data_IF_309293208066
#
_entry.id   IF_309293208066
#
_cell.length_a   1.000
_cell.length_b   1.000
_cell.length_c   1.000
_cell.angle_alpha   90.00
_cell.angle_beta   90.00
_cell.angle_gamma   90.00
#
_symmetry.space_group_name_H-M   'P 1'
#
loop_
_entity.id
_entity.type
_entity.pdbx_description
1 polymer ?
#
# COMPACT_ATOMS: atom_id res chain seq x y z
N UNK A 1 8.54 13.20 -3.54
CA UNK A 1 8.23 13.02 -4.98
C UNK A 1 9.52 12.13 -5.13
N UNK A 2 9.74 10.59 -5.04
CA UNK A 2 10.53 10.25 -5.30
C UNK A 2 10.84 9.67 -6.21
N UNK A 3 11.93 8.95 -7.06
CA UNK A 3 12.50 8.69 -8.53
C UNK A 3 11.44 7.17 -9.20
N UNK A 4 11.45 7.26 -10.24
CA UNK A 4 10.72 6.78 -11.09
C UNK A 4 11.90 5.61 -11.56
N UNK A 5 13.12 5.92 -11.52
CA UNK A 5 14.16 4.76 -11.68
C UNK A 5 14.61 4.17 -13.39
N UNK A 6 16.05 3.78 -13.34
CA UNK A 6 15.97 3.36 -14.48
C UNK A 6 15.28 1.96 -15.19
N UNK A 7 14.71 2.10 -16.45
CA UNK A 7 13.78 0.95 -16.87
C UNK A 7 15.35 -0.10 -17.14
N UNK A 8 15.09 -1.14 -16.04
CA UNK A 8 16.27 -2.49 -16.46
C UNK A 8 15.69 -3.93 -17.26
N UNK A 9 14.40 -3.80 -17.54
CA UNK A 9 14.06 -4.68 -18.01
C UNK A 9 11.81 -4.80 -18.32
N UNK A 10 11.63 -5.06 -19.60
CA UNK A 10 10.59 -4.82 -19.56
C UNK A 10 9.69 -5.94 -20.55
N UNK A 11 8.48 -6.70 -19.67
CA UNK A 11 7.59 -8.09 -20.32
C UNK A 11 6.09 -7.92 -20.58
N UNK A 12 5.77 -8.66 -21.06
CA UNK A 12 4.34 -8.59 -21.37
C UNK A 12 3.72 -7.95 -22.75
N UNK A 13 2.81 -7.45 -22.85
CA UNK A 13 1.91 -6.87 -23.79
C UNK A 13 0.71 -6.53 -23.19
N UNK A 14 -0.36 -5.04 -23.90
CA UNK A 14 -1.70 -5.53 -23.45
C UNK A 14 -2.63 -6.47 -22.93
N UNK A 15 -3.20 -6.92 -22.38
CA UNK A 15 -3.40 -5.59 -20.70
C UNK A 15 -2.40 -6.08 -19.81
N UNK A 16 -1.86 -6.93 -19.85
CA UNK A 16 -0.57 -7.17 -19.04
C UNK A 16 0.59 -7.18 -19.26
N UNK A 17 1.07 -5.82 -18.74
CA UNK A 17 3.00 -5.47 -18.71
C UNK A 17 3.56 -5.50 -17.59
N UNK A 18 4.75 -5.73 -17.79
CA UNK A 18 5.57 -6.14 -15.92
C UNK A 18 6.65 -4.69 -16.68
N UNK A 19 7.69 -4.63 -15.41
CA UNK A 19 8.61 -3.46 -15.78
C UNK A 19 9.51 -3.66 -14.62
N UNK A 20 10.85 -3.93 -14.89
CA UNK A 20 11.94 -3.74 -13.54
C UNK A 20 12.63 -2.15 -13.92
N UNK A 21 12.74 -1.55 -12.72
CA UNK A 21 12.80 -0.62 -12.62
C UNK A 21 14.38 -0.43 -11.14
N UNK A 22 15.33 -0.08 -11.28
CA UNK A 22 16.24 0.27 -10.39
C UNK A 22 16.56 1.48 -9.88
N UNK A 23 16.60 1.69 -8.60
CA UNK A 23 17.15 3.41 -8.37
C UNK A 23 18.63 3.07 -7.81
N UNK A 24 19.36 4.25 -8.43
CA UNK A 24 20.60 4.10 -7.31
C UNK A 24 20.78 4.59 -5.92
N UNK A 25 21.78 4.30 -5.85
CA UNK A 25 22.08 5.20 -4.02
C UNK A 25 21.11 6.53 -3.23
N UNK A 26 21.89 7.16 -4.61
CA UNK A 26 20.44 8.77 -3.81
C UNK A 26 19.50 8.48 -4.40
N UNK A 27 18.89 7.85 -5.45
CA UNK A 27 17.04 7.53 -5.51
C UNK A 27 16.90 6.68 -4.50
N UNK A 28 17.37 5.97 -3.48
CA UNK A 28 16.89 4.90 -2.49
C UNK A 28 16.82 5.99 -1.18
N UNK A 29 18.38 6.16 -1.24
CA UNK A 29 18.57 7.41 0.09
C UNK A 29 17.48 8.57 0.31
N UNK A 30 17.15 9.27 -0.81
CA UNK A 30 16.05 10.20 -0.98
C UNK A 30 14.34 9.45 -1.30
N UNK A 31 14.44 8.74 -1.34
CA UNK A 31 13.15 7.56 -1.31
C UNK A 31 12.90 7.10 0.22
N UNK A 32 13.87 6.53 0.99
CA UNK A 32 13.56 5.90 2.38
C UNK A 32 14.11 7.20 3.37
N UNK A 33 14.81 8.53 3.15
CA UNK A 33 14.53 9.24 4.24
C UNK A 33 13.70 9.92 3.97
N UNK A 34 12.51 9.70 3.10
CA UNK A 34 11.33 11.05 2.93
C UNK A 34 9.93 9.84 2.75
N UNK A 35 9.38 9.64 2.06
CA UNK A 35 7.87 9.59 2.14
C UNK A 35 8.10 8.15 2.51
N UNK A 36 8.54 7.64 2.10
CA UNK A 36 8.85 5.94 2.51
C UNK A 36 9.04 5.86 4.02
N UNK A 37 9.74 6.39 5.06
CA UNK A 37 9.95 6.82 6.37
C UNK A 37 8.43 6.94 6.90
N UNK A 38 8.14 7.84 6.24
CA UNK A 38 7.20 8.94 7.06
C UNK A 38 5.92 7.50 7.27
N UNK A 39 5.80 6.94 5.83
CA UNK A 39 4.55 6.02 5.57
C UNK A 39 4.94 4.68 6.56
N UNK A 40 6.09 4.21 6.86
CA UNK A 40 6.40 2.73 7.45
C UNK A 40 6.09 3.34 9.25
N UNK A 41 6.62 4.54 9.23
CA UNK A 41 6.53 4.79 10.80
C UNK A 41 5.19 5.29 10.98
N UNK A 42 4.09 5.91 10.33
CA UNK A 42 3.14 6.03 10.02
C UNK A 42 2.84 7.39 10.91
N UNK A 43 3.52 8.31 10.45
CA UNK A 43 4.18 9.79 10.55
C UNK A 43 2.73 10.27 11.13
N UNK A 44 1.96 10.35 9.72
CA UNK A 44 0.58 11.34 9.76
C UNK A 44 -0.16 10.32 11.08
N UNK A 45 -0.32 9.27 11.25
CA UNK A 45 -1.18 8.34 11.90
C UNK A 45 -1.15 8.92 13.42
N UNK A 46 0.39 9.00 14.00
CA UNK A 46 0.64 9.35 14.94
C UNK A 46 0.73 10.78 15.44
N UNK A 47 0.77 11.55 14.35
CA UNK A 47 0.32 12.67 14.36
C UNK A 47 -1.34 12.66 14.60
N UNK A 48 -2.32 12.02 14.05
CA UNK A 48 -3.67 12.75 13.96
C UNK A 48 -4.03 11.77 15.52
N UNK A 49 -3.24 10.90 16.01
CA UNK A 49 -3.75 10.66 17.08
C UNK A 49 -3.29 11.20 18.66
N UNK A 50 -2.26 11.89 17.87
CA UNK A 50 -1.21 13.19 19.17
C UNK A 50 -2.03 14.20 19.34
N UNK A 51 -3.14 14.58 17.97
CA UNK A 51 -3.94 15.26 17.92
C UNK A 51 -5.39 15.11 18.83
N UNK A 52 -5.58 14.05 18.28
CA UNK A 52 -6.72 13.23 18.80
C UNK A 52 -6.98 13.43 20.55
N UNK A 53 -5.69 13.39 21.32
CA UNK A 53 -5.66 13.16 22.69
C UNK A 53 -5.01 14.28 23.57
N UNK A 54 -4.70 15.10 22.60
CA UNK A 54 -3.88 16.68 23.19
C UNK A 54 -4.73 17.09 24.53
N UNK A 55 -6.26 16.73 24.16
CA UNK A 55 -6.67 17.46 25.65
C UNK A 55 -7.29 16.37 26.56
N UNK A 56 -6.47 15.35 26.39
CA UNK A 56 -6.59 14.02 27.08
C UNK A 56 -5.70 13.56 28.39
N UNK A 57 -4.06 14.10 27.39
CA UNK A 57 -2.56 14.20 28.14
C UNK A 57 -2.46 15.53 28.98
N UNK A 58 -3.01 15.79 29.88
CA UNK A 58 -3.19 17.52 30.51
C UNK A 58 -1.91 17.53 31.45
N UNK A 59 -1.35 17.06 31.88
CA UNK A 59 0.29 16.65 32.86
C UNK A 59 1.24 16.18 32.07
N UNK A 60 2.31 16.76 32.32
CA UNK A 60 3.39 16.43 31.61
C UNK A 60 3.74 15.17 31.57
N UNK A 61 3.17 14.06 33.06
CA UNK A 61 3.39 12.93 32.76
C UNK A 61 2.59 11.89 31.73
N UNK A 62 1.64 12.26 31.74
CA UNK A 62 0.68 11.91 30.49
C UNK A 62 1.14 12.05 29.51
N UNK A 63 1.59 12.83 29.14
CA UNK A 63 2.47 13.56 27.27
C UNK A 63 3.62 12.77 27.55
N UNK A 64 4.41 12.05 28.20
CA UNK A 64 5.53 11.48 28.47
C UNK A 64 4.97 10.26 28.33
N UNK A 65 4.45 9.78 28.63
CA UNK A 65 3.31 8.40 28.26
C UNK A 65 2.76 7.93 27.21
N UNK A 66 2.10 9.18 26.47
CA UNK A 66 1.76 9.11 25.33
C UNK A 66 2.49 9.17 24.37
N UNK A 67 3.87 10.29 24.37
CA UNK A 67 4.86 9.77 23.52
C UNK A 67 5.77 8.48 23.71
N UNK A 68 6.04 8.03 24.59
CA UNK A 68 6.24 6.86 24.74
C UNK A 68 5.21 5.83 23.74
N UNK A 69 4.18 5.50 23.79
CA UNK A 69 3.15 4.74 23.59
C UNK A 69 3.13 5.16 21.73
N UNK A 70 3.26 6.60 21.98
CA UNK A 70 3.30 6.77 19.98
C UNK A 70 4.77 6.37 19.43
N UNK A 71 5.80 5.99 20.38
CA UNK A 71 7.07 5.88 19.74
C UNK A 71 7.13 4.41 18.58
N UNK A 72 8.03 4.92 17.68
CA UNK A 72 8.47 3.74 16.63
C UNK A 72 8.93 2.54 17.55
N UNK A 73 8.88 1.54 16.35
CA UNK A 73 9.30 0.42 17.16
C UNK A 73 11.52 0.34 16.65
N UNK A 74 12.12 -0.03 17.54
CA UNK A 74 13.60 -0.09 17.33
C UNK A 74 13.60 -1.19 15.45
N UNK A 75 13.07 -1.51 15.30
CA UNK A 75 13.31 -2.17 14.39
C UNK A 75 12.11 -2.77 13.38
N UNK A 76 12.35 -2.37 11.85
CA UNK A 76 11.55 -2.70 11.05
C UNK A 76 11.93 -3.75 9.90
N UNK A 77 10.60 -4.73 9.63
CA UNK A 77 11.56 -5.65 8.94
C UNK A 77 11.38 -4.99 7.36
N UNK A 78 12.10 -5.99 6.30
CA UNK A 78 12.41 -5.66 5.00
C UNK A 78 10.95 -5.69 4.61
N UNK A 79 10.22 -6.45 4.46
CA UNK A 79 8.72 -6.27 3.77
C UNK A 79 7.81 -4.93 4.34
N UNK A 80 8.01 -4.57 5.11
CA UNK A 80 7.41 -2.84 5.65
C UNK A 80 7.77 -2.29 4.60
N UNK A 81 9.02 -2.33 4.39
CA UNK A 81 9.90 -0.74 3.68
C UNK A 81 9.42 -1.41 1.99
N UNK A 82 9.39 -2.79 1.56
CA UNK A 82 9.36 -2.72 0.65
C UNK A 82 7.18 -2.63 0.03
N UNK A 83 6.84 -2.67 1.26
CA UNK A 83 5.08 -2.37 0.36
C UNK A 83 5.14 -0.95 0.70
N UNK A 84 5.73 0.03 1.87
CA UNK A 84 5.49 1.33 1.58
C UNK A 84 6.23 1.70 0.38
N UNK A 85 7.37 1.39 -0.16
CA UNK A 85 8.10 1.63 -1.64
C UNK A 85 6.94 1.35 -2.34
N UNK A 86 6.31 0.25 -2.35
CA UNK A 86 5.30 -0.07 -3.64
C UNK A 86 3.82 1.06 -3.57
N UNK A 87 3.99 1.05 -2.24
CA UNK A 87 2.33 2.09 -1.88
C UNK A 87 3.04 3.42 -2.76
N UNK A 88 4.13 4.25 -1.98
CA UNK A 88 4.71 5.58 -2.34
C UNK A 88 4.87 5.16 -3.91
N UNK A 89 5.29 4.20 -5.04
CA UNK A 89 5.62 4.60 -6.11
C UNK A 89 4.25 4.57 -7.01
N UNK A 90 3.59 3.91 -6.36
CA UNK A 90 1.86 3.70 -7.03
C UNK A 90 1.45 4.70 -6.78
N UNK A 91 1.39 5.65 -5.89
CA UNK A 91 1.00 6.83 -5.44
C UNK A 91 0.78 7.72 -6.40
N UNK A 92 2.64 8.27 -6.35
CA UNK A 92 3.43 9.02 -7.19
C UNK A 92 3.32 8.91 -8.71
N UNK A 93 3.18 7.64 -9.09
CA UNK A 93 3.36 7.73 -10.95
C UNK A 93 2.09 6.68 -11.21
N UNK A 94 1.43 6.02 -10.77
CA UNK A 94 0.14 5.27 -11.22
C UNK A 94 -1.72 5.88 -10.95
N UNK A 95 -1.17 7.12 -9.81
CA UNK A 95 -2.65 7.89 -9.92
C UNK A 95 -2.97 6.94 -8.46
N UNK A 96 -2.23 6.27 -7.95
CA UNK A 96 -3.31 5.31 -7.07
C UNK A 96 -3.25 6.43 -5.82
N UNK A 97 -3.91 5.71 -5.20
CA UNK A 97 -4.72 6.21 -3.80
C UNK A 97 -4.93 5.08 -2.70
N UNK A 98 -3.53 4.90 -1.57
CA UNK A 98 -4.35 3.78 -0.94
C UNK A 98 -4.61 4.53 0.92
N UNK A 99 -5.48 4.67 1.06
CA UNK A 99 -6.23 5.73 2.17
C UNK A 99 -5.98 4.92 3.68
N UNK A 100 -5.76 4.09 3.41
CA UNK A 100 -5.55 3.36 5.22
C UNK A 100 -3.85 2.42 4.57
N UNK A 101 -2.91 2.98 5.16
CA UNK A 101 -1.57 2.28 5.25
C UNK A 101 -2.16 1.13 6.09
N UNK A 102 -1.07 -0.01 5.28
CA UNK A 102 -1.57 -1.60 6.45
C UNK A 102 -1.06 -1.99 7.73
N UNK A 103 0.23 -0.73 7.83
CA UNK A 103 0.75 -0.93 9.13
C UNK A 103 -0.47 -0.64 10.32
N UNK A 104 -1.50 0.15 10.10
CA UNK A 104 -2.21 0.26 10.90
C UNK A 104 -3.50 -1.09 11.43
N UNK A 105 -3.03 -1.64 10.79
CA UNK A 105 -4.07 -3.25 10.97
C UNK A 105 -3.58 -3.79 12.20
N UNK A 106 -4.03 -4.52 12.68
CA UNK A 106 -3.49 -5.20 13.89
C UNK A 106 -2.83 -6.35 13.35
N UNK A 107 -1.68 -6.75 13.31
CA UNK A 107 -0.96 -8.08 12.94
C UNK A 107 -0.08 -8.60 14.17
N UNK A 108 -0.33 -10.08 14.57
CA UNK A 108 0.71 -10.80 15.02
C UNK A 108 2.05 -10.51 13.83
N UNK A 109 3.25 -10.29 15.09
CA UNK A 109 4.48 -10.62 14.21
C UNK A 109 4.72 -11.49 13.26
N UNK A 110 5.24 -11.13 12.19
CA UNK A 110 5.52 -12.73 10.89
C UNK A 110 4.06 -12.88 10.62
N UNK A 111 2.75 -12.53 10.54
CA UNK A 111 1.49 -12.86 9.64
C UNK A 111 1.25 -11.40 8.93
N UNK A 112 1.04 -11.94 7.75
CA UNK A 112 0.06 -11.43 6.80
C UNK A 112 -1.16 -11.22 7.11
N UNK A 113 -2.25 -10.58 6.68
CA UNK A 113 -3.40 -10.64 6.90
C UNK A 113 -4.14 -11.20 5.93
N UNK A 114 -5.20 -11.92 5.80
CA UNK A 114 -5.75 -12.91 4.69
C UNK A 114 -6.69 -11.04 3.63
N UNK A 115 -5.40 -10.97 2.93
CA UNK A 115 -6.00 -10.04 1.61
C UNK A 115 -4.95 -9.55 1.17
N UNK A 116 -5.13 -8.58 0.18
CA UNK A 116 -4.32 -7.22 -0.59
C UNK A 116 -3.32 -6.93 0.31
N UNK A 117 -1.92 -6.74 -0.32
CA UNK A 117 -1.01 -5.50 0.84
C UNK A 117 -1.42 -4.32 0.64
N UNK A 118 -2.34 -3.91 -0.74
CA UNK A 118 -2.95 -2.55 -1.34
C UNK A 118 -3.90 -2.44 -1.71
N UNK A 119 -4.32 -1.92 -0.65
CA UNK A 119 -5.83 -2.15 -1.38
C UNK A 119 -6.49 -0.07 -1.57
N UNK A 120 -7.29 0.21 -2.66
CA UNK A 120 -7.48 1.97 -2.47
C UNK A 120 -8.07 2.00 -3.93
N UNK A 121 -8.43 3.29 -4.70
CA UNK A 121 -8.59 3.81 -5.67
C UNK A 121 -7.43 4.50 -5.91
N UNK A 122 -7.77 4.40 -7.49
CA UNK A 122 -7.20 4.94 -8.59
C UNK A 122 -7.80 5.51 -9.65
N UNK A 123 -6.80 7.11 -9.99
CA UNK A 123 -7.63 7.82 -11.02
C UNK A 123 -7.44 7.60 -12.30
N UNK A 124 -8.50 6.80 -13.57
CA UNK A 124 -7.45 6.93 -14.65
C UNK A 124 -8.40 7.56 -15.71
N UNK A 125 -8.41 7.55 -17.02
CA UNK A 125 -9.26 8.47 -17.67
C UNK A 125 -10.64 8.31 -17.68
N UNK A 126 -11.47 7.09 -17.12
CA UNK A 126 -12.51 7.01 -16.78
C UNK A 126 -13.26 7.44 -16.00
N UNK A 127 -12.40 7.82 -14.64
CA UNK A 127 -12.63 8.39 -13.45
C UNK A 127 -11.87 7.42 -12.19
N UNK A 128 -12.80 7.41 -10.98
CA UNK A 128 -12.27 6.28 -10.34
C UNK A 128 -12.28 4.96 -10.23
N UNK A 129 -11.82 3.97 -10.20
CA UNK A 129 -11.81 2.87 -9.90
C UNK A 129 -11.05 1.69 -8.88
N UNK A 130 -11.41 0.72 -8.52
CA UNK A 130 -10.79 -0.02 -7.45
C UNK A 130 -9.41 -0.09 -7.76
N UNK A 131 -8.33 0.25 -7.32
CA UNK A 131 -6.78 -0.73 -7.16
C UNK A 131 -6.76 -1.51 -6.21
N UNK A 132 -6.27 -2.91 -6.52
CA UNK A 132 -5.34 -4.08 -5.68
C UNK A 132 -4.07 -4.70 -5.95
N UNK A 133 -3.39 -4.51 -4.87
CA UNK A 133 -1.71 -4.98 -4.96
C UNK A 133 -1.15 -5.80 -4.13
N UNK A 134 -0.63 -6.74 -4.63
CA UNK A 134 0.49 -7.50 -3.90
C UNK A 134 1.68 -7.26 -4.27
N UNK A 135 2.42 -7.16 -2.81
CA UNK A 135 4.00 -6.32 -2.64
C UNK A 135 4.84 -8.13 -2.54
N UNK A 136 6.03 -8.52 -2.99
CA UNK A 136 6.76 -8.91 -2.38
C UNK A 136 8.38 -8.58 -2.24
N UNK A 137 8.82 -8.76 -1.03
CA UNK A 137 10.49 -8.40 -0.87
C UNK A 137 11.17 -10.20 -1.04
N UNK A 138 12.33 -9.30 -1.73
CA UNK A 138 13.42 -10.39 -2.18
C UNK A 138 14.48 -9.78 -1.52
N UNK A 139 15.79 -10.40 -1.32
CA UNK A 139 16.62 -10.05 -1.26
C UNK A 139 17.96 -10.88 -2.68
N UNK A 140 17.00 -11.53 -3.47
CA UNK A 140 17.77 -11.92 -4.71
C UNK A 140 18.04 -10.76 -5.82
N UNK A 141 19.70 -11.32 -5.81
CA UNK A 141 19.78 -10.47 -7.45
C UNK A 141 19.35 -10.92 -8.29
N UNK A 142 18.02 -11.75 -8.74
CA UNK A 142 18.06 -11.90 -9.97
C UNK A 142 17.03 -11.19 -10.58
N UNK A 143 16.16 -11.01 -11.94
CA UNK A 143 15.60 -10.28 -12.13
C UNK A 143 14.72 -10.93 -13.75
N UNK A 144 13.38 -10.99 -13.19
CA UNK A 144 12.32 -11.08 -11.81
C UNK A 144 13.19 -11.93 -11.13
N UNK A 145 12.70 -11.97 -9.76
CA UNK A 145 13.19 -12.49 -8.47
C UNK A 145 12.44 -13.66 -8.82
N UNK A 146 12.46 -14.81 -7.87
CA UNK A 146 12.01 -15.89 -7.97
C UNK A 146 10.41 -15.57 -7.00
N UNK A 147 10.66 -14.75 -6.40
CA UNK A 147 9.62 -14.73 -5.53
C UNK A 147 8.25 -14.59 -6.04
N UNK A 148 8.41 -13.93 -7.45
CA UNK A 148 7.16 -13.77 -8.72
C UNK A 148 6.84 -14.97 -8.67
N UNK A 149 7.67 -15.80 -8.68
CA UNK A 149 6.93 -17.21 -9.13
C UNK A 149 6.37 -18.10 -8.21
N UNK A 150 6.24 -19.62 -8.56
CA UNK A 150 5.46 -20.58 -7.51
C UNK A 150 4.28 -20.52 -7.46
N UNK A 151 3.68 -21.75 -6.49
CA UNK A 151 2.27 -21.78 -6.40
C UNK A 151 1.85 -21.10 -5.14
N UNK A 152 2.33 -20.47 -4.63
CA UNK A 152 1.99 -19.22 -3.79
C UNK A 152 3.01 -17.70 -3.90
N UNK A 153 3.47 -17.42 -5.21
CA UNK A 153 4.35 -16.42 -5.64
C UNK A 153 3.28 -15.33 -5.63
N UNK A 154 3.54 -14.34 -5.85
CA UNK A 154 3.30 -12.68 -6.64
C UNK A 154 2.27 -12.94 -7.63
N UNK A 155 2.74 -14.16 -8.70
CA UNK A 155 1.95 -14.69 -9.84
C UNK A 155 0.42 -15.09 -9.68
N UNK A 156 0.25 -15.86 -8.70
CA UNK A 156 -1.03 -16.68 -8.08
C UNK A 156 -1.86 -15.87 -7.39
N UNK A 157 -1.50 -14.72 -6.39
CA UNK A 157 -2.02 -13.94 -5.97
C UNK A 157 -2.82 -12.76 -6.60
N UNK A 158 -2.20 -12.51 -7.53
CA UNK A 158 -2.52 -11.51 -8.62
C UNK A 158 -3.58 -12.15 -9.38
N UNK A 159 -3.47 -13.53 -9.38
CA UNK A 159 -4.83 -14.10 -10.24
C UNK A 159 -5.93 -15.07 -9.58
N UNK A 160 -5.63 -14.54 -8.13
CA UNK A 160 -6.68 -14.57 -7.12
C UNK A 160 -7.45 -13.46 -7.30
N UNK A 161 -6.46 -12.74 -7.09
CA UNK A 161 -7.11 -10.99 -6.89
C UNK A 161 -8.27 -10.64 -8.43
N UNK A 162 -7.84 -11.32 -9.96
CA UNK A 162 -8.30 -11.09 -10.88
C UNK A 162 -9.44 -12.34 -11.21
N UNK A 163 -9.54 -13.50 -10.28
CA UNK A 163 -10.46 -14.51 -10.67
C UNK A 163 -11.34 -14.50 -9.18
N UNK A 164 -11.00 -14.63 -8.33
CA UNK A 164 -11.95 -14.46 -7.16
C UNK A 164 -12.71 -13.32 -6.85
N UNK A 165 -13.92 -12.96 -7.62
CA UNK A 165 -14.89 -11.80 -7.12
C UNK A 165 -15.14 -11.68 -5.29
N UNK A 166 -15.40 -12.91 -5.10
CA UNK A 166 -14.94 -13.04 -3.39
C UNK A 166 -14.30 -12.37 -2.72
N UNK A 167 -12.88 -12.75 -3.39
CA UNK A 167 -11.91 -11.58 -2.60
C UNK A 167 -12.08 -10.12 -3.08
N UNK A 168 -12.48 -9.52 -3.81
CA UNK A 168 -12.70 -8.72 -4.33
C UNK A 168 -13.51 -7.85 -3.72
N UNK A 169 -14.64 -8.53 -3.19
CA UNK A 169 -15.84 -7.86 -2.47
C UNK A 169 -15.40 -7.99 -1.26
N UNK A 170 -14.33 -8.41 -0.56
CA UNK A 170 -14.05 -8.62 0.91
C UNK A 170 -13.40 -7.64 1.04
N UNK A 171 -12.25 -6.82 0.37
CA UNK A 171 -11.64 -5.76 0.16
C UNK A 171 -12.33 -4.29 -0.21
N UNK A 172 -13.58 -4.70 -0.87
CA UNK A 172 -14.64 -3.26 -1.23
C UNK A 172 -15.41 -3.60 0.61
N UNK A 173 -15.87 -4.26 0.73
CA UNK A 173 -16.06 -4.51 2.32
C UNK A 173 -14.89 -3.59 3.54
N UNK A 174 -14.08 -3.91 3.65
CA UNK A 174 -12.46 -3.80 4.19
C UNK A 174 -12.50 -1.60 4.00
N UNK A 175 -12.30 -1.56 2.72
CA UNK A 175 -12.40 -0.33 2.18
C UNK A 175 -13.44 0.61 2.80
N UNK A 176 -14.89 0.18 1.79
CA UNK A 176 -15.72 0.85 2.87
C UNK A 176 -16.30 0.99 4.17
N UNK A 177 -15.75 0.21 4.81
CA UNK A 177 -16.06 0.42 6.41
C UNK A 177 -14.92 1.57 6.61
N UNK A 178 -13.98 1.92 6.02
CA UNK A 178 -12.84 2.86 6.81
C UNK A 178 -13.26 4.20 6.13
N UNK A 179 -14.27 4.09 4.24
CA UNK A 179 -14.60 5.45 3.86
C UNK A 179 -15.34 6.08 4.67
N UNK A 180 -16.35 5.64 5.59
CA UNK A 180 -17.33 6.11 6.01
C UNK A 180 -17.44 7.60 6.44
N UNK A 181 -16.21 7.99 7.30
CA UNK A 181 -15.65 9.37 7.71
C UNK A 181 -14.95 9.79 7.38
N UNK A 182 -14.18 9.43 6.31
CA UNK A 182 -13.11 9.95 5.24
C UNK A 182 -13.17 10.70 4.55
N UNK A 183 -11.90 11.70 4.18
CA UNK A 183 -11.91 13.18 3.25
C UNK A 183 -12.07 12.04 2.01
N UNK A 184 -11.78 10.92 1.39
CA UNK A 184 -11.60 10.35 0.53
C UNK A 184 -12.87 9.51 0.31
N UNK A 185 -13.91 9.67 0.98
CA UNK A 185 -15.66 8.81 0.64
C UNK A 185 -15.90 9.15 -0.69
N UNK A 186 -15.83 10.33 -1.50
CA UNK A 186 -16.66 10.71 -2.34
C UNK A 186 -15.68 9.51 -3.44
N UNK A 187 -14.52 9.70 -3.20
CA UNK A 187 -13.81 8.94 -4.60
C UNK A 187 -14.41 7.32 -4.57
N UNK A 188 -14.30 6.62 -3.20
CA UNK A 188 -14.94 5.48 -3.03
C UNK A 188 -16.10 5.41 -3.44
N UNK A 189 -17.04 5.99 -3.43
CA UNK A 189 -18.37 6.26 -3.75
C UNK A 189 -18.21 6.06 -5.43
N UNK A 190 -17.16 6.73 -6.37
CA UNK A 190 -16.84 6.88 -7.26
C UNK A 190 -16.59 5.48 -8.46
N UNK A 191 -15.79 4.81 -7.15
CA UNK A 191 -15.00 3.76 -7.71
C UNK A 191 -15.83 2.61 -7.77
N UNK A 192 -17.22 2.57 -6.00
CA UNK A 192 -17.91 2.01 -5.83
C UNK A 192 -18.91 1.97 -7.16
N UNK A 193 -19.48 2.35 -7.61
CA UNK A 193 -20.48 2.85 -8.60
C UNK A 193 -19.78 1.85 -10.10
N UNK A 194 -18.71 2.33 -10.64
CA UNK A 194 -17.66 1.31 -11.51
C UNK A 194 -17.51 0.08 -11.38
N UNK A 195 -17.43 -0.71 -9.93
CA UNK A 195 -17.37 -1.44 -9.79
C UNK A 195 -18.33 -2.54 -9.74
N UNK A 196 -19.51 -1.91 -9.48
CA UNK A 196 -20.65 -2.50 -9.14
C UNK A 196 -21.40 -2.58 -10.90
N UNK A 197 -21.08 -2.12 -11.53
CA UNK A 197 -21.65 -2.08 -12.78
C UNK A 197 -20.71 -3.44 -13.63
N UNK A 198 -19.36 -3.19 -13.33
CA UNK A 198 -18.49 -4.17 -14.02
C UNK A 198 -17.69 -4.52 -12.37
N UNK A 199 -17.48 -5.95 -12.37
CA UNK A 199 -16.66 -6.32 -10.59
C UNK A 199 -15.52 -6.96 -11.42
N UNK A 200 -14.80 -6.95 -12.86
CA UNK A 200 -13.96 -7.16 -13.57
C UNK A 200 -12.98 -5.56 -13.67
N UNK A 201 -14.00 -4.54 -13.66
CA UNK A 201 -12.99 -2.99 -14.08
C UNK A 201 -12.16 -2.66 -12.36
N UNK A 202 -10.95 -3.38 -12.59
CA UNK A 202 -10.40 -2.85 -11.31
C UNK A 202 -8.76 -3.22 -12.27
N UNK A 203 -8.07 -2.19 -11.37
CA UNK A 203 -6.67 -2.00 -11.45
C UNK A 203 -6.35 -2.86 -10.65
N UNK A 204 -5.08 -3.98 -11.21
CA UNK A 204 -4.21 -4.64 -10.19
C UNK A 204 -2.60 -4.48 -10.64
N UNK A 205 -2.16 -4.42 -9.47
CA UNK A 205 -0.45 -3.99 -9.22
C UNK A 205 0.72 -5.47 -8.49
N UNK A 206 1.24 -5.70 -9.00
CA UNK A 206 2.14 -7.01 -8.13
C UNK A 206 3.73 -6.36 -8.44
N UNK A 207 3.76 -5.73 -7.69
CA UNK A 207 5.29 -5.46 -7.15
C UNK A 207 6.53 -6.32 -6.33
#
# INVERSE_FOLDING_TARGET
MIAVGAECYSHGASPCTGTGRSWNAEELGAAINGQVSALVFDDHGKADLQELLAGVAETSFEQEQLAQALAAPEDVEDWRVGEAIAEVYLSEHRSCLFPWPDGRDERKSGSSLPGADLVGVQKDEQGDRFVFGEVKTSGEAKCPPCAVYGRTGLKQQLEDLRDKVGIRNDLFKYLGHRAKNASWRDRFKAASKRYLNNTSDVQLFGV
#
